data_IF_409458640039
#
_entry.id   IF_409458640039
#
_cell.length_a   1.000
_cell.length_b   1.000
_cell.length_c   1.000
_cell.angle_alpha   90.00
_cell.angle_beta   90.00
_cell.angle_gamma   90.00
#
_symmetry.space_group_name_H-M   'P 1'
#
loop_
_entity.id
_entity.type
_entity.pdbx_description
1 polymer ?
#
# COMPACT_ATOMS: atom_id res chain seq x y z
N UNK A 1 4.30 -57.06 19.78
CA UNK A 1 5.58 -56.06 19.48
C UNK A 1 4.60 -54.36 18.64
N UNK A 2 3.34 -54.63 18.19
CA UNK A 2 2.70 -54.20 16.89
C UNK A 2 1.95 -52.37 17.53
N UNK A 3 1.53 -52.92 19.25
CA UNK A 3 0.95 -51.64 19.61
C UNK A 3 1.31 -49.93 19.42
N UNK A 4 2.62 -50.07 19.53
CA UNK A 4 3.58 -48.81 19.76
C UNK A 4 3.90 -47.90 17.95
N UNK A 5 3.34 -48.97 17.23
CA UNK A 5 3.12 -48.24 15.99
C UNK A 5 2.11 -47.40 15.42
N UNK A 6 0.93 -48.63 15.72
CA UNK A 6 -0.18 -47.44 15.91
C UNK A 6 -0.16 -46.04 16.42
N UNK A 7 0.12 -45.99 17.82
CA UNK A 7 0.78 -44.64 18.80
C UNK A 7 1.05 -44.21 17.89
N UNK A 8 2.32 -44.18 17.29
CA UNK A 8 2.76 -43.02 16.52
C UNK A 8 2.53 -42.22 15.55
N UNK A 9 2.02 -43.02 14.81
CA UNK A 9 1.02 -42.71 13.61
C UNK A 9 -0.16 -41.42 14.20
N UNK A 10 -0.69 -41.71 15.12
CA UNK A 10 -1.34 -40.83 15.56
C UNK A 10 -1.14 -39.55 16.02
N UNK A 11 0.29 -39.76 16.66
CA UNK A 11 1.00 -38.51 16.41
C UNK A 11 1.19 -37.43 15.52
N UNK A 12 1.53 -38.50 14.90
CA UNK A 12 2.02 -37.59 13.54
C UNK A 12 1.29 -37.64 12.90
N UNK A 13 0.14 -37.58 12.97
CA UNK A 13 -1.08 -37.28 12.36
C UNK A 13 -1.56 -35.73 12.88
N UNK A 14 -1.44 -35.97 14.84
CA UNK A 14 -1.90 -34.71 15.18
C UNK A 14 -1.02 -33.45 14.81
N UNK A 15 0.22 -33.78 15.08
CA UNK A 15 1.24 -33.05 14.62
C UNK A 15 1.00 -32.49 13.30
N UNK A 16 0.65 -33.32 12.10
CA UNK A 16 0.88 -32.56 11.07
C UNK A 16 -0.64 -31.72 10.59
N UNK A 17 -1.81 -31.73 11.10
CA UNK A 17 -3.21 -31.14 11.74
C UNK A 17 -2.45 -30.09 11.87
N UNK A 18 -2.07 -30.27 13.12
CA UNK A 18 -1.52 -28.83 13.85
C UNK A 18 -0.44 -27.69 13.00
N UNK A 19 0.17 -28.20 12.20
CA UNK A 19 0.97 -27.58 10.85
C UNK A 19 0.45 -26.95 10.02
N UNK A 20 -0.85 -27.63 9.41
CA UNK A 20 -1.28 -27.29 8.34
C UNK A 20 -2.05 -26.22 8.83
N UNK A 21 -3.36 -26.38 10.31
CA UNK A 21 -3.48 -25.07 10.93
C UNK A 21 -2.57 -23.88 11.28
N UNK A 22 -1.52 -23.86 11.47
CA UNK A 22 -0.79 -23.11 11.90
C UNK A 22 -0.53 -22.39 10.16
N UNK A 23 -0.71 -23.38 9.39
CA UNK A 23 -0.23 -22.74 7.51
C UNK A 23 -1.35 -21.98 7.39
N UNK A 24 -2.96 -22.26 7.28
CA UNK A 24 -4.18 -21.69 7.51
C UNK A 24 -3.98 -20.30 8.08
N UNK A 25 -3.37 -19.93 9.38
CA UNK A 25 -3.41 -18.70 10.43
C UNK A 25 -3.07 -17.70 9.78
N UNK A 26 -1.89 -18.08 8.97
CA UNK A 26 -0.10 -17.27 8.30
C UNK A 26 -0.94 -16.63 6.97
N UNK A 27 -1.92 -16.82 6.28
CA UNK A 27 -1.96 -16.45 5.69
C UNK A 27 -2.84 -15.21 5.37
N UNK A 28 -3.05 -14.29 6.73
CA UNK A 28 -3.84 -13.11 6.76
C UNK A 28 -2.99 -11.77 6.39
N UNK A 29 -2.07 -11.84 6.26
CA UNK A 29 -1.08 -10.87 6.20
C UNK A 29 -0.02 -10.56 4.89
N UNK A 30 -0.15 -10.83 3.88
CA UNK A 30 0.44 -11.06 2.83
C UNK A 30 -0.17 -10.59 1.29
N UNK A 31 -0.78 -9.27 1.80
CA UNK A 31 -1.43 -8.45 0.35
C UNK A 31 -0.65 -7.31 0.20
N UNK A 32 0.38 -6.97 0.53
CA UNK A 32 1.18 -5.27 0.09
C UNK A 32 2.30 -6.18 -0.45
N UNK A 33 2.07 -6.31 -1.88
CA UNK A 33 3.56 -6.47 -2.43
C UNK A 33 3.85 -5.31 -2.28
N UNK A 34 5.04 -4.92 -1.81
CA UNK A 34 5.74 -3.69 -1.54
C UNK A 34 6.24 -2.58 -3.17
N UNK A 35 5.90 -3.30 -4.18
CA UNK A 35 6.65 -3.26 -5.16
C UNK A 35 4.94 -2.59 -6.54
N UNK A 36 3.97 -3.67 -6.72
CA UNK A 36 2.67 -3.80 -7.02
C UNK A 36 1.56 -3.01 -6.20
N UNK A 37 1.34 -2.11 -6.65
CA UNK A 37 0.37 -1.11 -6.21
C UNK A 37 -0.75 -1.53 -7.69
N UNK A 38 -1.96 -1.53 -7.51
CA UNK A 38 -2.41 -1.99 -8.45
C UNK A 38 -2.67 -0.06 -9.49
N UNK A 39 -2.87 -0.14 -10.77
CA UNK A 39 -2.88 0.89 -11.54
C UNK A 39 -4.51 1.83 -11.32
N UNK A 40 -5.33 1.04 -10.21
CA UNK A 40 -6.69 1.56 -9.98
C UNK A 40 -6.42 2.31 -8.83
N UNK A 41 -5.41 1.65 -7.92
CA UNK A 41 -5.05 3.13 -6.73
C UNK A 41 -4.79 4.30 -6.59
N UNK A 42 -4.16 4.53 -8.04
CA UNK A 42 -3.26 5.58 -8.22
C UNK A 42 -4.78 6.85 -8.06
N UNK A 43 -4.59 8.34 -7.46
CA UNK A 43 -5.50 9.05 -7.46
C UNK A 43 -5.69 10.30 -8.94
N UNK A 44 -6.20 10.26 -9.36
CA UNK A 44 -5.81 11.29 -10.37
C UNK A 44 -5.11 12.61 -10.28
N UNK A 45 -4.21 13.32 -11.29
CA UNK A 45 -3.55 14.31 -10.71
C UNK A 45 -4.32 14.93 -10.18
N UNK A 46 -5.44 15.76 -10.11
CA UNK A 46 -6.39 16.98 -9.79
C UNK A 46 -6.67 16.89 -8.64
N UNK A 47 -6.69 15.27 -8.16
CA UNK A 47 -7.18 14.93 -6.96
C UNK A 47 -5.79 14.95 -5.67
N UNK A 48 -4.85 14.13 -6.58
CA UNK A 48 -3.65 14.14 -5.86
C UNK A 48 -2.40 15.43 -5.80
N UNK A 49 -2.93 16.32 -6.65
CA UNK A 49 -2.19 17.93 -6.48
C UNK A 49 -3.23 18.70 -6.64
N UNK A 50 -3.59 19.06 -5.50
CA UNK A 50 -4.80 19.79 -5.59
C UNK A 50 -4.27 21.52 -5.27
N UNK A 51 -4.40 22.36 -6.38
CA UNK A 51 -3.91 23.90 -6.49
C UNK A 51 -4.87 24.88 -6.01
N UNK A 52 -4.71 25.26 -5.12
CA UNK A 52 -4.92 26.64 -4.40
C UNK A 52 -4.51 28.30 -4.86
N UNK A 53 -5.31 28.81 -5.35
CA UNK A 53 -4.59 30.27 -5.44
C UNK A 53 -5.43 31.14 -4.88
N UNK A 54 -4.67 32.30 -4.10
CA UNK A 54 -5.18 33.42 -3.60
C UNK A 54 -4.57 34.67 -3.99
N UNK A 55 -5.48 35.57 -4.41
CA UNK A 55 -4.96 37.24 -4.89
C UNK A 55 -4.36 37.80 -3.40
N UNK A 56 -3.74 38.42 -3.56
CA UNK A 56 -3.59 39.91 -2.44
C UNK A 56 -3.53 41.10 -3.26
N UNK A 57 -3.08 42.27 -2.71
CA UNK A 57 -3.55 43.14 -3.60
C UNK A 57 -2.59 43.99 -4.46
N UNK A 58 -1.34 43.19 -4.28
CA UNK A 58 0.28 43.15 -4.60
C UNK A 58 0.56 41.88 -4.95
N UNK A 59 0.27 40.39 -4.88
CA UNK A 59 0.63 39.33 -5.12
C UNK A 59 -0.26 38.35 -5.17
N UNK A 60 -0.06 37.09 -6.13
CA UNK A 60 -0.71 36.20 -5.59
C UNK A 60 0.44 35.08 -5.64
N UNK A 61 -0.58 34.43 -4.49
CA UNK A 61 -0.23 33.28 -3.39
C UNK A 61 -0.82 32.00 -4.31
N UNK A 62 0.08 31.11 -4.16
CA UNK A 62 -0.33 29.65 -4.58
C UNK A 62 0.50 29.00 -4.27
N UNK A 63 -0.55 27.68 -3.64
CA UNK A 63 -0.23 26.77 -2.77
C UNK A 63 -0.96 25.12 -3.31
N UNK A 64 -0.04 24.39 -3.19
CA UNK A 64 -0.27 23.04 -3.64
C UNK A 64 -0.96 21.82 -2.27
N UNK A 65 -2.23 21.60 -2.41
CA UNK A 65 -2.10 20.08 -1.54
C UNK A 65 -1.86 18.47 -2.04
N UNK A 66 -0.72 18.02 -1.71
CA UNK A 66 -0.37 17.16 -2.16
C UNK A 66 -0.60 15.76 -1.29
N UNK A 67 -0.90 14.47 -1.96
CA UNK A 67 -1.45 13.25 -1.11
C UNK A 67 -0.07 12.87 -1.21
N UNK A 68 -0.41 12.16 -0.09
CA UNK A 68 0.40 11.40 0.72
C UNK A 68 1.02 10.22 -0.41
N UNK A 69 2.64 9.93 -0.53
CA UNK A 69 3.17 9.56 -1.35
C UNK A 69 3.51 9.95 -2.54
N UNK A 70 2.88 11.31 -2.94
CA UNK A 70 3.26 12.21 -3.90
C UNK A 70 4.00 13.68 -3.67
N UNK A 71 4.84 13.87 -4.67
CA UNK A 71 5.60 14.72 -4.74
C UNK A 71 5.65 15.57 -5.88
N UNK A 72 5.80 17.01 -6.19
CA UNK A 72 6.31 17.78 -7.45
C UNK A 72 7.74 18.17 -7.49
N UNK A 73 8.19 18.07 -8.62
CA UNK A 73 9.50 18.17 -9.28
C UNK A 73 9.47 19.98 -9.14
N UNK A 74 10.74 20.39 -8.49
CA UNK A 74 10.53 21.95 -8.67
C UNK A 74 11.00 22.53 -9.73
N UNK A 75 11.50 21.98 -10.47
CA UNK A 75 11.95 22.41 -11.90
C UNK A 75 11.24 21.77 -12.86
N UNK A 76 9.71 21.68 -12.45
CA UNK A 76 9.16 21.25 -13.67
C UNK A 76 7.80 22.43 -13.13
N UNK A 77 7.71 23.35 -12.62
CA UNK A 77 6.88 24.49 -12.27
C UNK A 77 7.32 25.18 -13.50
N UNK A 78 6.18 26.08 -14.28
CA UNK A 78 6.45 27.02 -15.07
C UNK A 78 5.34 27.97 -14.34
N UNK A 79 5.55 29.25 -14.88
CA UNK A 79 4.87 30.11 -14.43
C UNK A 79 4.80 31.00 -15.52
N UNK A 80 3.94 31.53 -16.40
CA UNK A 80 3.80 32.41 -17.34
C UNK A 80 2.25 33.14 -17.15
N UNK A 81 2.48 34.54 -17.72
CA UNK A 81 1.52 35.68 -17.78
C UNK A 81 0.87 35.56 -19.22
N UNK A 82 -0.35 35.17 -19.14
CA UNK A 82 -0.95 35.83 -20.39
C UNK A 82 -1.22 36.79 -20.90
N UNK A 83 -0.49 37.29 -22.33
CA UNK A 83 -0.25 38.70 -22.69
C UNK A 83 -1.27 39.33 -23.31
#
# INVERSE_FOLDING_TARGET
MFSRFFSLSKKITILFCLFFIGLILNSAHANESLFLKDKNDFLQPDEAFQLTIKKNSQSIETSFFIAKDYYLYRNKLKVEFDH
#
